data_IF_804478042537
#
_entry.id   IF_804478042537
#
_cell.length_a   1.000
_cell.length_b   1.000
_cell.length_c   1.000
_cell.angle_alpha   90.00
_cell.angle_beta   90.00
_cell.angle_gamma   90.00
#
_symmetry.space_group_name_H-M   'P 1'
#
loop_
_entity.id
_entity.type
_entity.pdbx_description
1 polymer ?
#
# COMPACT_ATOMS: atom_id res chain seq x y z
N UNK A 1 24.66 0.72 21.63
CA UNK A 1 23.43 0.78 22.44
C UNK A 1 22.41 -0.56 22.58
N UNK A 2 21.77 -0.84 23.50
CA UNK A 2 20.73 -2.42 23.12
C UNK A 2 19.25 -1.16 22.65
N UNK A 3 19.05 -1.85 21.70
CA UNK A 3 17.44 -1.50 21.31
C UNK A 3 16.49 -1.56 22.42
N UNK A 4 15.79 -0.53 23.17
CA UNK A 4 15.60 -0.57 24.09
C UNK A 4 13.88 -0.58 23.83
N UNK A 5 13.12 -0.92 24.81
CA UNK A 5 11.79 -0.71 25.39
C UNK A 5 11.52 0.41 25.01
N UNK A 6 12.18 1.28 25.03
CA UNK A 6 11.44 2.83 24.54
C UNK A 6 11.33 3.05 22.69
N UNK A 7 12.68 2.71 22.60
CA UNK A 7 12.65 2.72 20.99
C UNK A 7 11.91 1.95 20.19
N UNK A 8 11.60 0.69 20.79
CA UNK A 8 10.74 -0.09 20.10
C UNK A 8 8.97 0.68 19.82
N UNK A 9 8.51 1.53 20.86
CA UNK A 9 7.69 2.19 21.14
C UNK A 9 7.77 3.55 20.27
N UNK A 10 8.42 4.07 20.37
CA UNK A 10 9.02 4.63 18.83
C UNK A 10 8.89 4.36 17.16
N UNK A 11 9.53 3.30 17.46
CA UNK A 11 9.32 2.79 16.13
C UNK A 11 7.46 2.64 16.05
N UNK A 12 7.02 2.01 16.57
CA UNK A 12 5.32 1.94 16.53
C UNK A 12 4.70 3.23 16.36
N UNK A 13 5.17 4.04 17.18
CA UNK A 13 4.63 5.46 17.14
C UNK A 13 4.65 6.06 15.68
N UNK A 14 6.25 5.96 15.32
CA UNK A 14 6.37 6.56 13.99
C UNK A 14 5.28 5.53 12.87
N UNK A 15 5.35 4.35 12.49
CA UNK A 15 4.54 3.63 12.19
C UNK A 15 2.77 3.72 12.06
N UNK A 16 2.89 4.17 13.41
CA UNK A 16 1.61 4.83 13.46
C UNK A 16 1.10 6.12 12.88
N UNK A 17 2.07 7.19 13.24
CA UNK A 17 1.84 8.46 12.07
C UNK A 17 2.24 8.57 11.06
N UNK A 18 2.68 7.87 10.48
CA UNK A 18 2.75 7.08 8.80
C UNK A 18 1.58 6.71 8.09
N UNK A 19 1.16 5.74 8.88
CA UNK A 19 -0.30 4.96 8.57
C UNK A 19 -1.67 6.09 8.83
N UNK A 20 -1.15 6.83 9.58
CA UNK A 20 -2.25 7.87 10.26
C UNK A 20 -2.33 8.99 8.82
N UNK A 21 -1.27 9.11 8.52
CA UNK A 21 -1.18 10.40 7.10
C UNK A 21 -1.78 9.88 6.31
N UNK A 22 -1.32 8.77 5.80
CA UNK A 22 -1.68 7.77 4.64
C UNK A 22 -2.85 7.56 4.65
N UNK A 23 -4.16 7.45 5.49
CA UNK A 23 -5.31 7.61 5.69
C UNK A 23 -5.45 9.15 5.87
N UNK A 24 -5.11 10.06 5.83
CA UNK A 24 -6.12 11.18 5.88
C UNK A 24 -5.81 11.61 4.75
N UNK A 25 -4.75 11.39 4.25
CA UNK A 25 -4.40 12.32 2.74
C UNK A 25 -5.07 12.04 1.75
N UNK A 26 -5.62 9.78 1.61
CA UNK A 26 -6.03 9.00 0.76
C UNK A 26 -7.60 9.81 0.58
N UNK A 27 -8.55 9.70 2.33
CA UNK A 27 -9.70 10.21 2.99
C UNK A 27 -9.84 11.84 2.05
N UNK A 28 -8.62 12.33 2.49
CA UNK A 28 -8.67 13.70 1.27
C UNK A 28 -8.45 14.15 -0.18
N UNK A 29 -8.21 13.29 -0.47
CA UNK A 29 -8.59 12.89 -2.07
C UNK A 29 -9.28 12.54 -2.58
N UNK A 30 -9.59 10.97 -1.75
CA UNK A 30 -11.57 11.02 -2.14
C UNK A 30 -12.32 11.67 -1.72
N UNK A 31 -12.24 12.49 -1.20
CA UNK A 31 -13.39 13.73 -0.71
C UNK A 31 -13.01 14.98 -2.24
N UNK A 32 -12.32 15.27 -2.31
CA UNK A 32 -11.53 15.97 -3.32
C UNK A 32 -12.24 15.53 -4.71
N UNK A 33 -11.51 14.39 -4.68
CA UNK A 33 -12.04 13.55 -6.50
C UNK A 33 -13.82 12.90 -6.55
N UNK A 34 -14.25 13.38 -5.10
CA UNK A 34 -15.94 12.93 -5.18
C UNK A 34 -16.89 11.62 -5.97
N UNK A 35 -17.69 12.59 -6.77
CA UNK A 35 -18.08 12.00 -7.76
C UNK A 35 -17.62 11.95 -9.09
N UNK A 36 -16.76 12.01 -9.44
CA UNK A 36 -15.96 11.98 -10.57
C UNK A 36 -15.48 10.89 -10.75
N UNK A 37 -14.91 10.07 -9.49
CA UNK A 37 -13.74 9.29 -9.15
C UNK A 37 -15.40 8.23 -10.26
N UNK A 38 -16.37 8.26 -9.15
CA UNK A 38 -17.88 7.27 -9.76
C UNK A 38 -17.95 7.13 -11.53
N UNK A 39 -17.97 8.65 -11.32
CA UNK A 39 -18.28 8.45 -13.23
C UNK A 39 -17.42 8.32 -13.95
N UNK A 40 -15.89 8.41 -13.51
CA UNK A 40 -14.99 7.96 -13.88
C UNK A 40 -14.91 6.39 -14.29
N UNK A 41 -15.27 5.41 -13.18
CA UNK A 41 -15.22 4.02 -13.31
C UNK A 41 -16.57 3.41 -14.19
N UNK A 42 -17.75 4.55 -14.37
CA UNK A 42 -19.13 3.79 -15.21
C UNK A 42 -18.53 4.16 -16.68
N UNK A 43 -17.83 5.32 -17.05
CA UNK A 43 -17.92 6.00 -18.41
C UNK A 43 -16.68 5.33 -18.84
N UNK A 44 -15.55 4.35 -18.44
CA UNK A 44 -14.20 4.47 -18.90
C UNK A 44 -13.91 2.97 -18.72
N UNK A 45 -15.42 1.84 -18.48
CA UNK A 45 -14.75 0.66 -18.44
C UNK A 45 -15.16 -0.14 -19.55
N UNK A 46 -15.95 0.49 -20.77
CA UNK A 46 -16.17 0.01 -22.02
C UNK A 46 -15.22 -1.25 -22.29
N UNK A 47 -14.30 -0.83 -22.74
CA UNK A 47 -13.23 -2.86 -22.90
C UNK A 47 -12.27 -2.95 -21.63
N UNK A 48 -11.11 -3.68 -21.88
CA UNK A 48 -10.64 -4.60 -21.01
C UNK A 48 -9.29 -3.87 -20.53
N UNK A 49 -9.18 -3.02 -22.02
CA UNK A 49 -7.49 -1.95 -21.90
C UNK A 49 -8.12 -0.83 -21.12
N UNK A 50 -9.48 -0.36 -21.18
CA UNK A 50 -9.58 1.00 -20.26
C UNK A 50 -10.14 0.77 -19.24
N UNK A 51 -10.55 -0.57 -18.72
CA UNK A 51 -10.60 -1.02 -17.62
C UNK A 51 -9.69 -1.01 -16.63
N UNK A 52 -8.42 -1.75 -17.21
CA UNK A 52 -7.10 -1.57 -16.68
C UNK A 52 -6.88 -0.34 -16.37
N UNK A 53 -6.50 1.01 -17.58
CA UNK A 53 -5.87 2.08 -16.88
C UNK A 53 -6.81 3.10 -16.46
N UNK A 54 -8.08 2.66 -16.16
CA UNK A 54 -9.27 3.24 -14.99
C UNK A 54 -8.82 2.70 -13.93
N UNK A 55 -8.35 1.60 -13.64
CA UNK A 55 -8.12 0.93 -12.18
C UNK A 55 -6.73 1.31 -11.72
N UNK A 56 -5.38 2.07 -12.79
CA UNK A 56 -4.27 2.23 -12.55
C UNK A 56 -4.84 3.59 -12.31
N UNK A 57 -5.49 4.33 -12.84
CA UNK A 57 -5.72 5.87 -12.61
C UNK A 57 -6.20 6.32 -11.24
N UNK A 58 -7.34 5.66 -10.79
CA UNK A 58 -8.36 5.39 -10.05
C UNK A 58 -7.20 5.33 -8.71
N UNK A 59 -6.68 4.24 -8.25
CA UNK A 59 -5.65 3.62 -7.65
C UNK A 59 -4.11 4.40 -7.34
N UNK A 60 -3.85 5.11 -8.47
CA UNK A 60 -2.69 6.50 -8.01
C UNK A 60 -3.22 7.43 -7.70
N UNK A 61 -4.57 8.19 -7.96
CA UNK A 61 -5.10 9.00 -7.13
C UNK A 61 -5.74 8.54 -6.01
N UNK A 62 -6.14 7.54 -5.56
CA UNK A 62 -6.37 7.48 -4.52
C UNK A 62 -5.58 7.20 -3.30
N UNK A 63 -4.45 6.88 -3.69
CA UNK A 63 -3.23 6.07 -2.98
C UNK A 63 -3.85 4.72 -2.23
N UNK A 64 -5.13 4.17 -2.93
CA UNK A 64 -5.31 2.81 -2.09
C UNK A 64 -5.91 1.72 -3.00
N UNK A 65 -5.60 0.62 -3.41
CA UNK A 65 -5.78 -0.06 -3.76
C UNK A 65 -6.93 -0.73 -3.35
N UNK A 66 -7.14 -1.18 -1.60
CA UNK A 66 -7.79 -1.90 -1.18
C UNK A 66 -9.43 -0.97 -1.55
N UNK A 67 -9.40 0.76 -1.38
CA UNK A 67 -10.32 1.18 -1.32
C UNK A 67 -10.69 1.06 -2.70
N UNK A 68 -9.95 1.14 -3.31
CA UNK A 68 -10.26 0.80 -5.08
C UNK A 68 -11.38 -0.49 -5.40
N UNK A 69 -10.72 -1.94 -4.83
CA UNK A 69 -11.12 -2.54 -4.96
C UNK A 69 -12.17 -3.10 -4.34
N UNK A 70 -12.61 -2.31 -2.72
CA UNK A 70 -13.88 -2.65 -2.31
C UNK A 70 -15.06 -1.55 -2.73
N UNK A 71 -14.72 -0.19 -3.69
CA UNK A 71 -15.50 0.10 -4.43
C UNK A 71 -16.15 -0.64 -5.63
N UNK A 72 -15.11 -1.02 -6.14
CA UNK A 72 -15.38 -1.66 -7.40
C UNK A 72 -16.31 -2.95 -6.96
N UNK A 73 -15.64 -3.53 -5.97
CA UNK A 73 -16.69 -5.11 -5.33
C UNK A 73 -18.30 -4.50 -5.11
N UNK A 74 -18.32 -3.40 -4.62
CA UNK A 74 -19.94 -2.94 -4.27
C UNK A 74 -20.44 -2.09 -5.39
N UNK A 75 -19.66 -1.64 -6.36
CA UNK A 75 -20.50 -1.32 -8.03
C UNK A 75 -20.94 -2.55 -8.75
N UNK A 76 -19.80 -3.71 -8.51
CA UNK A 76 -20.58 -4.95 -9.12
C UNK A 76 -22.24 -5.24 -8.31
N UNK A 77 -21.61 -5.43 -6.98
CA UNK A 77 -22.96 -5.42 -6.03
C UNK A 77 -24.79 -4.59 -6.21
N UNK A 78 -24.10 -3.38 -6.80
CA UNK A 78 -25.13 -2.49 -7.15
C UNK A 78 -26.00 -2.63 -8.53
N UNK A 79 -24.85 -3.50 -9.56
CA UNK A 79 -25.22 -4.06 -11.14
C UNK A 79 -24.78 -2.74 -11.65
N UNK A 80 -23.98 -1.96 -11.38
CA UNK A 80 -23.15 -1.31 -12.09
C UNK A 80 -21.83 -1.58 -12.77
N UNK A 81 -21.57 -1.96 -12.29
CA UNK A 81 -20.48 -3.24 -13.38
C UNK A 81 -20.68 -4.94 -13.31
N UNK A 82 -20.21 -5.31 -14.67
CA UNK A 82 -20.26 -6.30 -14.79
C UNK A 82 -19.33 -7.10 -14.34
N UNK A 83 -18.62 -8.21 -14.43
CA UNK A 83 -17.65 -9.09 -13.83
C UNK A 83 -16.39 -8.92 -14.24
N UNK A 84 -16.99 -8.66 -15.62
CA UNK A 84 -15.74 -8.50 -16.88
C UNK A 84 -14.85 -6.67 -16.61
N UNK A 85 -15.88 -6.46 -16.40
CA UNK A 85 -15.46 -4.89 -16.66
C UNK A 85 -14.40 -4.87 -14.99
N UNK A 86 -14.99 -5.36 -14.27
CA UNK A 86 -14.25 -5.13 -12.44
C UNK A 86 -13.15 -5.67 -12.64
N UNK A 87 -12.87 -6.80 -13.11
CA UNK A 87 -11.81 -7.51 -12.88
C UNK A 87 -10.79 -6.74 -13.72
N UNK A 88 -11.11 -6.28 -14.94
CA UNK A 88 -10.19 -5.15 -15.58
C UNK A 88 -9.43 -4.13 -14.80
N UNK A 89 -10.92 -3.30 -14.13
CA UNK A 89 -10.23 -2.49 -13.19
C UNK A 89 -9.44 -2.83 -11.70
N UNK A 90 -9.59 -3.87 -11.42
CA UNK A 90 -8.99 -5.02 -10.30
C UNK A 90 -7.67 -5.06 -10.84
N UNK A 91 -7.60 -5.52 -11.93
CA UNK A 91 -6.11 -5.87 -12.43
C UNK A 91 -5.30 -4.41 -12.27
N UNK A 92 -5.98 -3.33 -12.88
CA UNK A 92 -5.21 -2.13 -12.58
C UNK A 92 -5.21 -1.49 -11.07
N UNK A 93 -5.75 -1.56 -10.49
CA UNK A 93 -5.86 -1.46 -9.08
C UNK A 93 -4.18 -1.63 -8.43
N UNK A 94 -3.60 -2.79 -8.86
CA UNK A 94 -2.57 -3.56 -8.81
C UNK A 94 -1.37 -2.83 -9.28
N UNK A 95 -1.50 -2.72 -10.43
CA UNK A 95 -0.30 -1.71 -11.25
C UNK A 95 -0.64 -0.14 -10.75
N UNK A 96 -1.46 0.41 -10.20
CA UNK A 96 -1.75 1.46 -9.59
C UNK A 96 -1.22 1.85 -8.21
N UNK A 97 -0.75 0.66 -7.45
CA UNK A 97 -0.40 0.37 -6.32
C UNK A 97 1.26 1.05 -6.47
N UNK A 98 1.84 0.61 -7.55
CA UNK A 98 3.20 0.73 -7.81
C UNK A 98 3.72 2.14 -7.85
N UNK A 99 2.63 2.70 -8.16
CA UNK A 99 2.55 4.65 -8.39
C UNK A 99 2.64 4.98 -6.40
N UNK A 100 2.51 4.45 -5.93
CA UNK A 100 2.89 4.37 -3.91
C UNK A 100 4.65 4.28 -3.96
N UNK A 101 4.45 3.02 -4.19
CA UNK A 101 6.25 2.98 -3.81
C UNK A 101 6.88 3.64 -4.92
N UNK A 102 6.98 4.31 -5.77
CA UNK A 102 7.45 5.14 -6.26
C UNK A 102 7.58 6.25 -5.27
N UNK A 103 6.76 6.67 -5.27
CA UNK A 103 6.13 7.92 -4.26
C UNK A 103 7.04 7.70 -3.14
N UNK A 104 7.19 6.87 -1.99
CA UNK A 104 7.56 6.62 -1.05
C UNK A 104 9.30 6.57 -1.52
N UNK A 105 9.43 6.05 -2.65
CA UNK A 105 10.69 5.40 -2.82
C UNK A 105 11.38 7.16 -3.32
N UNK A 106 10.86 8.17 -3.96
CA UNK A 106 11.59 9.29 -4.42
C UNK A 106 11.40 10.12 -3.43
N UNK A 107 10.16 10.37 -3.23
CA UNK A 107 9.85 11.32 -1.78
C UNK A 107 10.52 11.12 -0.63
N UNK A 108 10.71 9.67 -0.40
CA UNK A 108 10.83 9.12 1.33
C UNK A 108 12.48 8.78 1.18
N UNK A 109 13.17 8.90 0.82
CA UNK A 109 14.54 8.30 0.05
C UNK A 109 15.51 8.99 -0.61
N UNK A 110 14.86 10.12 -1.38
CA UNK A 110 15.70 10.62 -2.64
C UNK A 110 15.76 12.24 -2.16
N UNK A 111 14.45 12.85 -1.99
CA UNK A 111 13.84 14.19 -1.45
C UNK A 111 13.60 14.10 -0.10
N UNK A 112 14.28 15.08 0.81
CA UNK A 112 13.85 15.17 1.81
C UNK A 112 12.46 15.87 2.26
N UNK A 113 11.42 15.14 1.89
CA UNK A 113 10.02 16.08 2.23
C UNK A 113 9.66 16.20 3.46
N UNK A 114 10.43 15.35 4.61
CA UNK A 114 10.07 15.67 5.77
C UNK A 114 10.17 16.61 6.49
N UNK A 115 11.84 17.87 5.58
CA UNK A 115 11.76 18.95 5.95
C UNK A 115 10.59 19.79 5.61
N UNK A 116 10.05 19.74 4.65
CA UNK A 116 8.70 20.71 3.99
C UNK A 116 7.56 19.88 5.01
N UNK A 117 7.66 19.18 5.76
CA UNK A 117 6.31 18.77 6.41
C UNK A 117 5.54 20.10 7.59
N UNK A 118 6.22 20.53 8.37
CA UNK A 118 6.34 21.44 9.02
C UNK A 118 5.70 22.50 8.33
N UNK A 119 5.95 23.11 7.68
CA UNK A 119 5.51 24.54 6.61
C UNK A 119 3.93 24.01 5.73
N UNK A 120 4.18 22.48 5.12
CA UNK A 120 3.28 22.47 4.57
C UNK A 120 1.89 22.08 5.48
N UNK A 121 2.39 21.46 6.92
CA UNK A 121 1.26 21.77 8.22
C UNK A 121 0.61 23.07 8.41
N UNK A 122 1.47 24.05 7.92
CA UNK A 122 0.72 25.58 8.26
C UNK A 122 -0.22 26.38 7.40
N UNK A 123 0.29 25.50 5.95
CA UNK A 123 -1.17 25.53 5.00
C UNK A 123 -2.11 24.62 5.56
N UNK A 124 -1.81 23.80 5.73
CA UNK A 124 -3.29 23.20 5.57
C UNK A 124 -3.80 22.99 7.10
N UNK A 125 -3.49 23.51 7.99
CA UNK A 125 -4.42 24.37 8.97
C UNK A 125 -5.21 25.26 8.91
N UNK A 126 -5.42 26.12 8.01
CA UNK A 126 -6.42 27.28 7.43
C UNK A 126 -7.10 26.81 6.94
N UNK A 127 -6.27 25.88 5.79
CA UNK A 127 -7.78 25.28 5.18
C UNK A 127 -8.67 24.19 5.61
N UNK A 128 -8.12 23.26 6.48
CA UNK A 128 -8.89 22.38 7.17
C UNK A 128 -9.92 23.01 8.13
N UNK A 129 -9.90 23.67 8.52
CA UNK A 129 -10.72 24.94 9.47
C UNK A 129 -11.85 25.91 8.62
N UNK A 130 -11.26 25.84 7.31
CA UNK A 130 -12.35 26.08 5.91
C UNK A 130 -13.67 26.50 6.15
N UNK A 131 -14.87 27.02 6.22
CA UNK A 131 -15.98 26.43 6.28
C UNK A 131 -16.40 26.01 4.82
N UNK A 132 -15.85 25.60 3.95
CA UNK A 132 -15.82 25.16 2.90
C UNK A 132 -15.01 23.72 2.43
N UNK A 133 -16.23 22.75 1.81
CA UNK A 133 -16.18 21.63 1.92
C UNK A 133 -14.09 21.25 1.03
N UNK A 134 -14.62 21.73 -0.14
CA UNK A 134 -13.78 21.56 -0.64
C UNK A 134 -12.24 21.74 -0.31
N UNK A 135 -12.02 23.02 0.43
CA UNK A 135 -11.00 23.31 0.93
C UNK A 135 -10.10 22.71 1.84
N UNK A 136 -11.86 22.31 2.78
CA UNK A 136 -11.09 21.63 4.02
C UNK A 136 -10.15 20.07 3.32
N UNK A 137 -11.09 19.62 2.15
CA UNK A 137 -10.46 18.47 2.19
C UNK A 137 -9.22 18.21 1.34
N UNK A 138 -8.99 19.72 0.26
CA UNK A 138 -7.44 19.63 0.42
C UNK A 138 -6.55 19.61 1.74
N UNK A 139 -7.07 20.51 2.17
CA UNK A 139 -6.18 20.56 3.89
C UNK A 139 -6.08 19.88 4.35
N UNK A 140 -7.09 18.37 4.31
CA UNK A 140 -6.56 17.06 4.80
C UNK A 140 -5.76 16.10 3.70
N UNK A 141 -6.28 16.47 2.47
CA UNK A 141 -4.72 15.94 1.57
C UNK A 141 -3.40 16.27 2.13
N UNK A 142 -2.79 17.70 2.71
CA UNK A 142 -1.48 18.01 2.45
C UNK A 142 -1.40 17.76 3.96
N UNK A 143 -2.19 17.88 5.03
CA UNK A 143 -2.37 17.24 6.38
C UNK A 143 -1.23 15.77 6.48
N UNK A 144 -2.58 15.42 5.83
CA UNK A 144 -2.35 14.03 5.46
C UNK A 144 -0.84 13.64 5.00
N UNK A 145 -0.63 13.99 3.86
CA UNK A 145 0.63 13.81 2.91
C UNK A 145 1.76 14.44 4.21
N UNK A 146 1.82 15.73 4.80
CA UNK A 146 3.09 15.86 5.58
C UNK A 146 2.73 14.89 6.95
N UNK A 147 1.94 14.59 7.60
CA UNK A 147 2.30 13.38 8.43
C UNK A 147 2.61 11.99 7.96
N UNK A 148 2.31 11.13 6.62
CA UNK A 148 3.29 10.43 6.03
C UNK A 148 4.73 10.39 5.83
N UNK A 149 5.29 11.80 5.55
CA UNK A 149 6.41 11.58 5.06
C UNK A 149 7.41 11.99 6.61
N UNK A 150 6.60 12.55 7.53
CA UNK A 150 7.51 12.78 9.17
C UNK A 150 7.23 11.43 9.49
N UNK A 151 6.08 10.75 9.71
CA UNK A 151 6.05 9.58 9.94
C UNK A 151 7.00 8.52 9.26
N UNK A 152 7.52 8.32 7.73
CA UNK A 152 8.13 7.90 7.08
C UNK A 152 10.21 8.26 7.49
N UNK A 153 9.94 9.30 7.77
CA UNK A 153 11.32 10.10 8.70
C UNK A 153 11.62 9.74 9.91
N UNK A 154 10.82 9.49 10.30
CA UNK A 154 11.13 8.90 11.73
C UNK A 154 11.00 7.73 12.27
N UNK A 155 10.49 6.88 11.16
CA UNK A 155 10.76 5.40 10.86
C UNK A 155 11.77 4.66 10.50
N UNK A 156 12.39 5.67 9.61
CA UNK A 156 14.00 5.06 9.35
C UNK A 156 14.77 5.73 10.33
N UNK A 157 14.20 6.55 10.84
CA UNK A 157 15.29 7.43 12.20
C UNK A 157 15.14 6.08 13.26
N UNK A 158 13.65 5.88 13.99
CA UNK A 158 14.00 5.16 14.78
C UNK A 158 14.19 3.15 14.81
N UNK A 159 14.40 3.34 13.28
CA UNK A 159 14.78 1.61 12.96
C UNK A 159 15.59 1.12 13.50
N UNK A 160 15.99 -0.27 14.19
CA UNK A 160 17.13 -0.84 14.17
C UNK A 160 18.30 -0.77 13.69
N UNK A 161 19.54 -0.76 14.33
CA UNK A 161 20.23 -0.81 13.81
C UNK A 161 21.08 -2.16 13.71
N UNK A 162 21.50 -2.90 12.49
CA UNK A 162 21.38 -4.36 13.19
C UNK A 162 22.93 -4.47 12.84
N UNK A 163 23.61 -3.55 12.37
CA UNK A 163 25.10 -3.43 11.78
C UNK A 163 25.58 -3.17 13.72
N UNK A 164 24.81 -2.43 14.57
CA UNK A 164 25.37 -2.31 16.00
C UNK A 164 24.56 -3.68 16.83
N UNK A 165 24.06 -4.12 16.36
CA UNK A 165 23.44 -5.07 17.55
C UNK A 165 23.49 -6.65 16.31
N UNK A 166 24.99 -7.11 16.65
CA UNK A 166 25.22 -8.58 15.92
C UNK A 166 24.25 -10.30 16.28
N UNK A 167 23.54 -10.01 17.27
CA UNK A 167 22.65 -10.72 17.75
C UNK A 167 21.50 -10.82 17.20
N UNK A 168 21.20 -9.42 16.53
CA UNK A 168 19.50 -9.30 15.80
C UNK A 168 20.01 -9.65 14.43
N UNK A 169 21.38 -9.25 13.56
CA UNK A 169 21.94 -9.22 12.82
C UNK A 169 21.85 -10.84 12.22
N UNK A 170 22.32 -11.61 12.93
CA UNK A 170 22.52 -13.16 13.33
C UNK A 170 21.37 -14.10 12.76
N UNK A 171 20.28 -13.50 13.92
CA UNK A 171 19.18 -13.76 13.55
C UNK A 171 18.13 -13.60 12.75
N UNK A 172 18.37 -12.81 11.31
CA UNK A 172 17.90 -12.01 10.52
C UNK A 172 18.82 -12.60 9.18
N UNK A 173 20.25 -13.25 9.69
CA UNK A 173 20.81 -14.30 8.10
C UNK A 173 19.95 -15.60 8.50
N UNK A 174 20.02 -15.89 9.99
CA UNK A 174 19.50 -17.39 9.86
C UNK A 174 17.81 -17.51 8.58
N UNK A 175 17.47 -16.70 8.58
CA UNK A 175 16.24 -16.36 7.64
C UNK A 175 16.42 -16.17 6.27
N UNK A 176 17.57 -14.81 6.24
CA UNK A 176 17.95 -14.65 4.77
C UNK A 176 18.78 -15.33 3.76
N UNK A 177 19.14 -16.29 4.41
CA UNK A 177 20.43 -17.62 4.00
C UNK A 177 19.84 -18.87 3.75
N UNK A 178 18.15 -18.89 4.11
CA UNK A 178 17.72 -20.58 3.16
C UNK A 178 17.49 -20.82 1.81
N UNK A 179 17.98 -20.40 1.35
CA UNK A 179 17.73 -19.89 -0.37
C UNK A 179 16.23 -19.66 -0.84
N UNK A 180 15.41 -21.10 -1.48
CA UNK A 180 14.32 -20.66 -1.72
C UNK A 180 12.98 -20.25 -0.29
N UNK A 181 13.45 -20.92 0.56
CA UNK A 181 12.83 -21.27 1.74
C UNK A 181 12.73 -19.67 2.25
N UNK A 182 13.79 -19.03 2.27
CA UNK A 182 14.10 -18.05 2.65
C UNK A 182 12.42 -17.23 1.74
N UNK A 183 12.51 -16.93 0.87
CA UNK A 183 11.59 -16.35 0.12
C UNK A 183 10.38 -17.08 -0.02
N UNK A 184 10.07 -18.20 0.05
CA UNK A 184 8.77 -18.49 0.63
C UNK A 184 7.87 -17.80 2.24
N UNK A 185 9.07 -17.97 2.95
CA UNK A 185 9.09 -17.07 4.20
C UNK A 185 8.68 -15.63 3.80
N UNK A 186 9.59 -14.87 3.78
CA UNK A 186 9.42 -13.46 3.72
C UNK A 186 7.55 -13.23 2.77
N UNK A 187 7.50 -14.09 1.47
CA UNK A 187 6.49 -13.94 1.26
C UNK A 187 4.89 -14.52 2.03
N UNK A 188 5.13 -15.13 2.91
CA UNK A 188 4.53 -15.60 4.12
C UNK A 188 4.44 -14.19 4.72
N UNK A 189 5.50 -13.74 5.25
CA UNK A 189 5.07 -12.87 6.00
C UNK A 189 4.67 -11.58 5.80
N UNK A 190 4.92 -11.00 4.30
CA UNK A 190 4.10 -9.95 3.37
C UNK A 190 3.08 -10.36 3.59
N UNK A 191 2.56 -11.54 3.55
CA UNK A 191 1.15 -11.30 3.08
C UNK A 191 0.42 -11.37 4.64
N UNK A 192 0.64 -12.31 5.68
CA UNK A 192 0.35 -11.72 7.22
C UNK A 192 0.42 -10.35 7.53
N UNK A 193 1.62 -10.00 7.43
CA UNK A 193 1.46 -8.31 7.82
C UNK A 193 0.60 -7.44 7.32
N UNK A 194 0.34 -7.74 5.46
CA UNK A 194 -0.91 -6.66 4.92
C UNK A 194 -1.87 -7.20 5.50
N UNK A 195 -2.59 -8.61 5.26
CA UNK A 195 -3.44 -9.01 6.23
C UNK A 195 -3.87 -8.69 7.47
N UNK A 196 -2.99 -8.17 8.39
CA UNK A 196 -3.41 -7.57 9.66
C UNK A 196 -3.11 -6.37 9.60
N UNK A 197 -2.56 -5.54 9.11
CA UNK A 197 -2.17 -3.72 8.84
C UNK A 197 -3.24 -3.46 8.09
N UNK A 198 -3.60 -4.17 7.19
CA UNK A 198 -4.45 -4.12 5.82
C UNK A 198 -3.99 -2.80 4.76
N UNK A 199 -2.84 -2.19 5.39
CA UNK A 199 -2.26 -1.22 4.73
C UNK A 199 -0.68 -1.54 3.81
N UNK A 200 -1.37 -1.65 2.63
CA UNK A 200 -0.12 -2.24 1.29
C UNK A 200 0.84 -2.03 1.40
N UNK A 201 0.72 -0.24 1.42
CA UNK A 201 1.59 0.80 1.40
C UNK A 201 2.72 0.79 2.37
N UNK A 202 2.31 0.79 3.57
CA UNK A 202 3.19 0.34 5.32
C UNK A 202 3.87 -0.78 5.07
N UNK A 203 3.50 -1.93 4.26
CA UNK A 203 4.36 -3.02 4.11
C UNK A 203 5.24 -2.51 3.66
N UNK A 204 4.64 -2.17 2.43
CA UNK A 204 6.33 -1.39 1.43
C UNK A 204 6.87 -0.42 1.88
N UNK A 205 6.54 -0.09 2.57
CA UNK A 205 7.79 1.23 3.44
C UNK A 205 8.79 0.11 4.34
N UNK A 206 7.92 -0.29 5.08
CA UNK A 206 8.94 -1.03 5.61
C UNK A 206 9.78 -1.79 5.05
N UNK A 207 9.41 -2.74 3.83
CA UNK A 207 9.94 -3.41 3.20
C UNK A 207 11.56 -2.76 2.45
N UNK A 208 10.71 -1.11 2.24
CA UNK A 208 11.87 -0.54 1.62
C UNK A 208 13.01 0.25 2.21
N UNK A 209 12.83 0.30 3.70
CA UNK A 209 13.68 0.88 4.68
C UNK A 209 14.60 -0.75 4.86
N UNK A 210 14.10 -1.66 5.05
CA UNK A 210 14.94 -2.82 5.42
C UNK A 210 15.86 -3.39 4.37
N UNK A 211 15.52 -3.19 2.75
CA UNK A 211 16.35 -3.32 1.65
C UNK A 211 17.37 -2.20 2.13
N UNK A 212 16.84 -1.24 2.25
CA UNK A 212 17.89 0.51 1.90
C UNK A 212 18.80 0.11 3.34
N UNK A 213 19.03 -0.44 4.11
CA UNK A 213 19.07 -0.44 5.38
C UNK A 213 20.44 -1.74 4.89
N UNK A 214 20.15 -2.12 4.13
CA UNK A 214 20.88 -3.69 3.97
C UNK A 214 20.66 -5.07 4.74
N UNK A 215 19.34 -4.75 4.64
CA UNK A 215 18.82 -6.25 6.29
C UNK A 215 18.49 -7.08 5.50
N UNK A 216 17.90 -7.07 4.15
CA UNK A 216 17.47 -8.02 3.53
C UNK A 216 17.41 -7.66 1.66
N UNK A 217 17.62 -8.62 1.19
CA UNK A 217 18.36 -8.60 -0.01
C UNK A 217 16.95 -8.28 -1.53
N UNK A 218 17.26 -7.47 -2.16
CA UNK A 218 16.36 -7.08 -3.33
C UNK A 218 15.31 -8.29 -3.50
N UNK A 219 15.41 -9.73 -3.48
CA UNK A 219 14.85 -10.68 -3.89
C UNK A 219 14.19 -11.05 -2.55
N UNK A 220 14.42 -11.21 -1.50
CA UNK A 220 13.57 -11.11 -0.01
C UNK A 220 12.73 -10.11 0.04
N UNK A 221 13.44 -8.63 -0.61
CA UNK A 221 12.30 -7.68 -0.36
C UNK A 221 10.92 -7.35 -1.87
N UNK A 222 11.47 -8.25 -2.60
CA UNK A 222 10.54 -8.26 -3.98
C UNK A 222 9.28 -9.62 -3.26
N UNK A 223 10.09 -10.51 -2.67
CA UNK A 223 9.05 -11.76 -1.95
C UNK A 223 8.04 -11.37 -1.28
N UNK A 224 8.29 -9.93 -0.17
CA UNK A 224 7.36 -9.92 0.86
C UNK A 224 6.64 -8.63 -0.17
N UNK A 225 6.85 -8.19 -1.18
CA UNK A 225 5.84 -7.35 -1.74
C UNK A 225 5.21 -8.31 -2.93
N UNK A 226 5.73 -9.70 -3.02
CA UNK A 226 4.35 -10.46 -3.73
C UNK A 226 3.82 -10.82 -2.76
N UNK A 227 4.05 -11.35 -1.26
CA UNK A 227 3.34 -11.39 -0.53
C UNK A 227 2.08 -10.36 -0.01
N UNK A 228 2.64 -9.34 0.07
CA UNK A 228 1.70 -8.07 0.26
C UNK A 228 0.57 -8.10 -0.72
N UNK A 229 0.82 -8.50 -2.19
CA UNK A 229 -0.30 -8.30 -2.89
C UNK A 229 -1.13 -9.69 -2.73
N UNK A 230 -0.96 -10.26 -2.36
CA UNK A 230 -1.97 -11.98 -1.53
C UNK A 230 -2.86 -10.95 -0.50
N UNK A 231 -1.63 -10.55 0.36
CA UNK A 231 -2.60 -10.05 1.68
C UNK A 231 -3.56 -9.05 1.61
N UNK A 232 -3.30 -8.04 0.80
CA UNK A 232 -4.47 -6.77 -0.08
C UNK A 232 -5.83 -7.59 -0.20
N UNK A 233 -5.73 -8.69 -0.80
CA UNK A 233 -7.04 -9.62 -1.60
C UNK A 233 -8.01 -9.39 -0.25
N UNK A 234 -7.46 -9.77 0.62
CA UNK A 234 -8.67 -10.08 2.12
C UNK A 234 -9.12 -8.99 2.34
N UNK A 235 -8.84 -7.97 2.11
CA UNK A 235 -9.90 -6.69 1.93
C UNK A 235 -11.15 -6.76 1.37
N UNK A 236 -11.32 -6.97 -0.28
CA UNK A 236 -11.94 -6.98 -1.04
C UNK A 236 -12.71 -8.24 -0.68
N UNK A 237 -11.97 -9.21 -0.03
CA UNK A 237 -12.69 -10.65 -0.18
C UNK A 237 -13.88 -10.47 1.42
N UNK A 238 -13.82 -9.54 2.45
CA UNK A 238 -14.37 -9.54 3.59
C UNK A 238 -15.63 -8.12 2.74
N UNK A 239 -15.31 -7.47 2.36
CA UNK A 239 -16.83 -6.46 1.88
C UNK A 239 -17.31 -6.97 0.99
N UNK A 240 -16.91 -8.44 0.20
CA UNK A 240 -18.09 -8.92 -0.55
C UNK A 240 -18.79 -10.35 -0.16
N UNK A 241 -18.40 -10.52 1.46
CA UNK A 241 -18.99 -11.65 2.69
C UNK A 241 -20.75 -11.44 2.29
N UNK A 242 -21.22 -10.31 2.46
CA UNK A 242 -22.80 -10.19 2.32
C UNK A 242 -23.06 -9.64 0.82
N UNK A 243 -22.48 -9.35 0.22
CA UNK A 243 -22.46 -8.94 -1.52
C UNK A 243 -22.74 -10.23 -1.89
N UNK A 244 -23.68 -9.94 -3.68
CA UNK A 244 -24.36 -10.74 -4.44
C UNK A 244 -23.24 -11.59 -4.98
N UNK A 245 -23.85 -12.81 -5.51
CA UNK A 245 -22.76 -13.42 -6.45
C UNK A 245 -21.86 -13.00 -7.28
N UNK A 246 -22.20 -12.25 -8.07
CA UNK A 246 -21.19 -11.39 -9.15
C UNK A 246 -20.01 -10.83 -8.21
N UNK A 247 -20.36 -9.83 -7.13
CA UNK A 247 -19.38 -9.16 -7.11
C UNK A 247 -18.78 -10.19 -5.59
N UNK A 248 -18.72 -11.44 -5.12
CA UNK A 248 -18.30 -12.67 -4.63
C UNK A 248 -16.85 -13.01 -5.73
N UNK A 249 -17.35 -13.16 -6.69
CA UNK A 249 -16.66 -13.77 -7.79
C UNK A 249 -15.49 -12.36 -8.82
N UNK A 250 -16.08 -11.01 -8.57
CA UNK A 250 -14.99 -10.35 -8.55
C UNK A 250 -14.46 -10.48 -7.72
N UNK A 251 -14.60 -10.83 -6.18
CA UNK A 251 -13.36 -10.52 -5.18
C UNK A 251 -12.22 -11.65 -4.95
N UNK A 252 -13.22 -12.76 -5.38
CA UNK A 252 -12.17 -14.16 -5.73
C UNK A 252 -11.07 -13.75 -7.20
N UNK A 253 -11.73 -13.33 -8.00
CA UNK A 253 -10.94 -12.95 -9.41
C UNK A 253 -9.59 -12.60 -8.33
N UNK A 254 -9.98 -11.70 -7.84
CA UNK A 254 -8.73 -10.57 -6.95
C UNK A 254 -7.45 -11.41 -6.72
N UNK A 255 -8.07 -12.36 -5.66
CA UNK A 255 -7.27 -13.17 -5.03
C UNK A 255 -6.83 -14.56 -5.57
N UNK A 256 -7.43 -15.36 -6.46
CA UNK A 256 -7.17 -15.80 -7.70
C UNK A 256 -5.80 -15.01 -8.67
N UNK A 257 -6.16 -14.05 -9.23
CA UNK A 257 -5.03 -13.16 -9.97
C UNK A 257 -3.74 -12.78 -9.25
N UNK A 258 -3.88 -12.40 -7.97
CA UNK A 258 -2.94 -12.50 -7.16
C UNK A 258 -1.95 -13.94 -6.98
N UNK A 259 -2.48 -14.91 -6.22
CA UNK A 259 -2.08 -15.90 -6.10
C UNK A 259 -1.41 -16.51 -7.36
N UNK A 260 -2.18 -16.46 -8.27
CA UNK A 260 -1.61 -17.10 -9.99
C UNK A 260 -0.08 -15.99 -10.12
N UNK A 261 -0.39 -14.54 -10.15
CA UNK A 261 0.96 -14.45 -10.52
C UNK A 261 1.92 -14.22 -9.71
N UNK A 262 1.90 -14.30 -8.34
CA UNK A 262 3.02 -14.42 -7.32
C UNK A 262 3.69 -16.16 -7.61
N UNK A 263 2.65 -17.08 -7.87
CA UNK A 263 3.50 -18.34 -8.44
C UNK A 263 3.89 -17.82 -9.85
N UNK A 264 3.36 -17.20 -10.43
CA UNK A 264 4.03 -17.27 -11.71
C UNK A 264 5.58 -16.64 -11.96
N UNK A 265 5.67 -15.33 -10.71
CA UNK A 265 6.94 -14.96 -10.54
C UNK A 265 8.04 -15.85 -10.07
N UNK A 266 7.79 -16.81 -8.85
CA UNK A 266 8.06 -17.30 -8.29
C UNK A 266 9.11 -18.30 -8.46
N UNK A 267 8.42 -18.94 -9.51
CA UNK A 267 8.58 -20.16 -10.33
C UNK A 267 9.89 -19.62 -11.82
N UNK A 268 8.95 -18.38 -12.41
CA UNK A 268 10.14 -17.85 -13.24
C UNK A 268 11.83 -17.35 -12.53
N UNK A 269 11.25 -17.10 -11.11
CA UNK A 269 12.89 -16.26 -10.71
C UNK A 269 13.55 -17.62 -10.57
N UNK A 270 12.99 -18.58 -9.94
CA UNK A 270 13.91 -19.92 -9.35
C UNK A 270 14.59 -20.62 -11.31
N UNK A 271 13.96 -20.00 -11.94
CA UNK A 271 14.73 -20.60 -13.22
C UNK A 271 15.93 -19.38 -13.65
N UNK A 272 15.98 -18.36 -13.29
CA UNK A 272 16.47 -17.54 -14.29
C UNK A 272 17.63 -16.93 -12.97
N UNK A 273 18.35 -17.66 -11.75
CA UNK A 273 19.35 -18.00 -10.71
C UNK A 273 19.95 -19.20 -10.63
#
# INVERSE_FOLDING_TARGET
>A
MEYSFYDFLKLIGSLGLFLYGMKIMSEGLQKVAGDRLRSILTAMTTNRVTGVLTGVLITALIQSSSATTVMVVSFVNAGLLTLAESISVIMGANIGTTVTAWIISIFGFKVDMAAFALPLLAIALPLIFSGKSNRKSVGEFIFGFSFLFMGLSYLKANAPDLNANPEMLAFVQNYTDMGFFSILLFLFIGTILTMIVQASAATMAITLIMCANGWISLELGAALVLGENIGTTITANLAALTANTQAKRAALAHFVFNVFGVIWVSVSYTHLT
#
